data_IF_484546341229
#
_entry.id   IF_484546341229
#
_cell.length_a   1.000
_cell.length_b   1.000
_cell.length_c   1.000
_cell.angle_alpha   90.00
_cell.angle_beta   90.00
_cell.angle_gamma   90.00
#
_symmetry.space_group_name_H-M   'P 1'
#
loop_
_entity.id
_entity.type
_entity.pdbx_description
1 polymer ?
#
# COMPACT_ATOMS: atom_id res chain seq x y z
N UNK A 1 14.44 4.00 26.50
CA UNK A 1 13.72 4.76 24.71
C UNK A 1 12.37 5.19 25.07
N UNK A 2 12.00 6.57 25.29
CA UNK A 2 10.66 6.62 25.78
C UNK A 2 9.74 5.80 24.20
N UNK A 3 8.51 5.65 24.70
CA UNK A 3 7.64 5.01 23.62
C UNK A 3 7.60 5.77 22.60
N UNK A 4 7.69 7.29 22.78
CA UNK A 4 7.45 8.39 21.64
C UNK A 4 8.58 8.22 20.53
N UNK A 5 9.79 7.54 20.71
CA UNK A 5 11.10 7.74 20.16
C UNK A 5 11.06 6.51 19.04
N UNK A 6 10.96 5.34 19.89
CA UNK A 6 10.01 3.72 19.23
C UNK A 6 9.13 3.76 18.12
N UNK A 7 8.07 4.91 18.16
CA UNK A 7 7.15 5.33 17.40
C UNK A 7 7.61 5.70 16.19
N UNK A 8 8.41 6.68 16.38
CA UNK A 8 9.20 7.25 15.30
C UNK A 8 9.95 6.60 14.73
N UNK A 9 10.90 5.47 15.33
CA UNK A 9 11.62 4.89 14.44
C UNK A 9 10.83 3.83 13.64
N UNK A 10 9.48 2.78 13.82
CA UNK A 10 9.35 2.36 13.18
C UNK A 10 8.12 3.29 12.09
N UNK A 11 8.54 4.83 12.18
CA UNK A 11 7.50 4.96 10.95
C UNK A 11 8.57 5.48 9.78
N UNK A 12 10.12 5.88 10.22
CA UNK A 12 10.82 5.90 9.04
C UNK A 12 11.25 4.75 8.70
N UNK A 13 11.63 3.82 9.62
CA UNK A 13 11.97 2.45 9.22
C UNK A 13 10.71 2.01 7.73
N UNK A 14 9.00 2.20 8.19
CA UNK A 14 8.28 1.80 7.51
C UNK A 14 7.78 2.19 6.32
N UNK A 15 8.38 4.09 6.61
CA UNK A 15 8.52 5.33 5.26
C UNK A 15 9.46 4.58 4.15
N UNK A 16 10.86 4.38 4.89
CA UNK A 16 11.73 3.96 3.69
C UNK A 16 11.78 2.87 2.82
N UNK A 17 11.06 1.61 3.77
CA UNK A 17 10.57 0.31 2.94
C UNK A 17 9.33 0.77 1.87
N UNK A 18 8.01 1.09 2.52
CA UNK A 18 6.98 1.25 1.29
C UNK A 18 7.70 2.39 0.41
N UNK A 19 8.20 3.15 0.42
CA UNK A 19 8.56 4.48 -0.77
C UNK A 19 9.71 3.68 -1.66
N UNK A 20 10.39 2.73 -0.95
CA UNK A 20 11.45 2.04 -1.66
C UNK A 20 10.78 1.13 -2.64
N UNK A 21 9.53 0.64 -2.06
CA UNK A 21 8.73 -0.54 -2.79
C UNK A 21 8.33 -0.40 -4.33
N UNK A 22 8.22 1.16 -4.37
CA UNK A 22 7.79 1.82 -5.68
C UNK A 22 8.69 1.74 -6.68
N UNK A 23 9.54 2.22 -6.28
CA UNK A 23 10.82 2.15 -7.15
C UNK A 23 11.48 0.44 -7.49
N UNK A 24 11.39 -0.04 -7.01
CA UNK A 24 11.62 -1.76 -6.84
C UNK A 24 10.95 -2.45 -7.92
N UNK A 25 9.32 -2.15 -7.30
CA UNK A 25 8.32 -2.25 -8.19
C UNK A 25 8.74 -1.97 -10.62
N UNK A 26 9.12 -0.46 -10.08
CA UNK A 26 8.88 0.20 -11.74
C UNK A 26 10.25 -0.81 -12.12
N UNK A 27 11.83 -0.78 -11.52
CA UNK A 27 12.77 -1.51 -12.22
C UNK A 27 12.43 -2.73 -12.18
N UNK A 28 11.66 -3.51 -11.79
CA UNK A 28 11.51 -5.00 -11.62
C UNK A 28 10.91 -5.48 -13.08
N UNK A 29 10.24 -4.27 -13.57
CA UNK A 29 8.67 -4.19 -14.39
C UNK A 29 9.89 -4.27 -15.98
N UNK A 30 11.22 -3.43 -15.48
CA UNK A 30 12.20 -3.66 -16.93
C UNK A 30 12.32 -5.03 -17.24
N UNK A 31 12.24 -5.68 -17.03
CA UNK A 31 12.60 -7.50 -17.39
C UNK A 31 11.28 -8.87 -16.79
N UNK A 32 10.59 -8.21 -16.31
CA UNK A 32 9.16 -9.07 -15.60
C UNK A 32 7.96 -8.70 -15.98
N UNK A 33 7.01 -9.26 -16.54
CA UNK A 33 5.67 -8.79 -16.67
C UNK A 33 4.90 -8.72 -15.25
N UNK A 34 4.10 -8.04 -15.22
CA UNK A 34 3.28 -7.65 -14.28
C UNK A 34 3.01 -8.42 -13.26
N UNK A 35 2.31 -9.47 -13.86
CA UNK A 35 1.51 -11.02 -13.38
C UNK A 35 2.90 -11.44 -12.97
N UNK A 36 4.51 -12.06 -13.67
CA UNK A 36 5.20 -12.22 -12.59
C UNK A 36 6.14 -11.53 -11.87
N UNK A 37 6.21 -9.98 -11.69
CA UNK A 37 6.67 -9.10 -10.48
C UNK A 37 5.21 -9.65 -9.54
N UNK A 38 4.30 -9.86 -9.54
CA UNK A 38 3.48 -9.60 -8.53
C UNK A 38 3.46 -11.17 -7.74
N UNK A 39 3.66 -11.90 -8.57
CA UNK A 39 3.55 -13.53 -7.89
C UNK A 39 5.01 -13.68 -7.56
N UNK A 40 5.92 -12.45 -7.81
CA UNK A 40 7.86 -13.12 -6.85
C UNK A 40 7.23 -12.14 -5.79
N UNK A 41 6.22 -11.04 -5.61
CA UNK A 41 6.27 -10.15 -4.68
C UNK A 41 5.67 -11.25 -3.29
N UNK A 42 4.61 -11.78 -3.84
CA UNK A 42 3.97 -12.75 -2.67
C UNK A 42 4.94 -14.03 -2.68
N UNK A 43 5.46 -14.84 -3.80
CA UNK A 43 6.15 -15.76 -2.85
C UNK A 43 6.96 -15.41 -2.14
N UNK A 44 8.15 -14.80 -2.68
CA UNK A 44 9.33 -14.26 -1.74
C UNK A 44 8.39 -14.01 -0.25
N UNK A 45 8.16 -13.07 -0.14
CA UNK A 45 7.59 -12.35 1.16
C UNK A 45 6.98 -13.83 1.89
N UNK A 46 5.93 -14.89 1.15
CA UNK A 46 5.08 -15.78 1.92
C UNK A 46 6.38 -16.50 2.17
N UNK A 47 7.26 -17.46 1.54
CA UNK A 47 8.16 -18.35 1.62
C UNK A 47 9.56 -17.68 3.14
N UNK A 48 9.61 -16.04 2.82
CA UNK A 48 10.37 -15.69 4.40
C UNK A 48 9.33 -15.59 5.85
N UNK A 49 8.09 -15.01 5.80
CA UNK A 49 7.05 -15.37 6.48
C UNK A 49 6.79 -16.52 7.03
N UNK A 50 6.96 -17.43 6.39
CA UNK A 50 6.57 -18.66 6.67
C UNK A 50 7.82 -19.63 7.29
N UNK A 51 8.92 -18.89 6.96
CA UNK A 51 10.51 -19.57 7.39
C UNK A 51 10.09 -18.97 9.14
N UNK A 52 9.94 -18.06 9.56
CA UNK A 52 9.34 -16.98 11.13
C UNK A 52 8.59 -17.21 11.89
N UNK A 53 7.08 -17.54 10.82
CA UNK A 53 5.89 -17.54 11.54
C UNK A 53 5.59 -19.03 11.64
N UNK A 54 5.65 -20.01 10.52
CA UNK A 54 5.17 -21.32 10.80
C UNK A 54 4.74 -21.91 11.93
N UNK A 55 5.14 -21.70 12.99
CA UNK A 55 4.72 -22.45 14.56
C UNK A 55 3.29 -21.68 14.65
N UNK A 56 3.40 -19.98 13.95
CA UNK A 56 1.76 -19.40 15.01
C UNK A 56 1.19 -19.52 13.89
N UNK A 57 1.13 -20.41 12.70
CA UNK A 57 -0.49 -20.93 11.94
C UNK A 57 -0.39 -22.49 12.60
N UNK A 58 0.15 -22.73 13.32
CA UNK A 58 -0.65 -24.25 13.74
C UNK A 58 -1.78 -24.35 14.73
N UNK A 59 -1.66 -23.49 15.29
CA UNK A 59 -2.76 -23.15 16.89
C UNK A 59 -3.94 -22.22 15.96
N UNK A 60 -4.41 -21.75 14.76
CA UNK A 60 -5.53 -21.14 14.01
C UNK A 60 -6.49 -22.17 13.87
N UNK A 61 -7.86 -21.48 14.73
CA UNK A 61 -9.16 -21.96 14.26
C UNK A 61 -9.36 -21.94 12.84
N UNK A 62 -10.60 -22.79 12.38
CA UNK A 62 -11.39 -22.75 10.89
C UNK A 62 -11.37 -21.37 10.95
N UNK A 63 -12.63 -20.74 11.76
CA UNK A 63 -12.59 -19.16 11.61
C UNK A 63 -11.60 -18.30 11.42
N UNK A 64 -10.47 -18.40 12.33
CA UNK A 64 -9.22 -17.53 12.18
C UNK A 64 -8.58 -17.47 10.67
N UNK A 65 -8.56 -19.03 10.21
CA UNK A 65 -7.91 -19.03 8.68
C UNK A 65 -8.85 -18.63 7.38
N UNK A 66 -10.43 -18.22 7.94
CA UNK A 66 -10.80 -17.87 7.15
C UNK A 66 -10.91 -16.25 6.89
N UNK A 67 -10.83 -15.74 8.08
CA UNK A 67 -10.50 -14.12 8.06
C UNK A 67 -9.06 -14.16 7.36
N UNK A 68 -8.39 -14.71 8.01
CA UNK A 68 -6.66 -14.64 7.41
C UNK A 68 -7.09 -14.88 5.93
N UNK A 69 -7.77 -15.30 4.80
CA UNK A 69 -7.51 -16.07 3.92
C UNK A 69 -8.15 -14.60 3.18
N UNK A 70 -9.48 -14.03 3.74
CA UNK A 70 -9.43 -13.02 3.20
C UNK A 70 -9.09 -11.48 3.42
N UNK A 71 -8.16 -11.50 4.96
CA UNK A 71 -7.27 -10.13 4.64
C UNK A 71 -6.19 -10.26 3.77
N UNK A 72 -5.45 -11.62 3.37
CA UNK A 72 -4.60 -11.58 2.47
C UNK A 72 -4.89 -11.61 0.90
N UNK A 73 -5.87 -11.87 0.84
CA UNK A 73 -6.41 -11.74 -0.84
C UNK A 73 -6.74 -10.23 -0.98
N UNK A 74 -7.57 -9.59 -0.24
CA UNK A 74 -7.99 -8.02 -0.29
C UNK A 74 -6.26 -7.55 -0.34
N UNK A 75 -6.12 -7.41 1.25
CA UNK A 75 -5.42 -6.40 1.62
C UNK A 75 -4.08 -6.71 1.06
N UNK A 76 -3.62 -7.72 0.25
CA UNK A 76 -1.98 -8.49 -0.39
C UNK A 76 -2.36 -9.10 -1.48
N UNK A 77 -3.00 -9.86 -1.96
CA UNK A 77 -2.74 -10.47 -3.57
C UNK A 77 -3.32 -9.18 -4.21
N UNK A 78 -4.63 -8.25 -4.54
CA UNK A 78 -5.19 -7.86 -4.82
C UNK A 78 -4.21 -6.36 -5.18
N UNK A 79 -3.99 -6.20 -4.11
CA UNK A 79 -2.81 -4.58 -4.23
C UNK A 79 -1.79 -5.12 -5.19
N UNK A 80 -1.08 -6.08 -4.69
CA UNK A 80 0.45 -6.32 -5.20
C UNK A 80 0.27 -6.59 -6.79
N UNK A 81 -1.04 -7.19 -7.34
CA UNK A 81 -0.95 -7.10 -8.98
C UNK A 81 -1.32 -6.19 -9.38
N UNK A 82 -2.32 -5.37 -8.73
CA UNK A 82 -2.74 -3.76 -9.63
C UNK A 82 -1.54 -2.49 -9.31
N UNK A 83 -1.08 -2.68 -8.16
CA UNK A 83 0.21 -1.79 -8.07
C UNK A 83 1.28 -2.09 -9.52
N UNK A 84 1.54 -3.94 -9.60
CA UNK A 84 2.43 -3.92 -10.97
C UNK A 84 1.86 -3.48 -11.99
N UNK A 85 0.47 -3.59 -12.11
CA UNK A 85 -0.18 -3.61 -13.55
C UNK A 85 -0.15 -1.93 -13.35
N UNK A 86 -0.50 -1.05 -12.40
CA UNK A 86 -0.69 0.47 -12.49
C UNK A 86 0.68 0.70 -13.29
N UNK A 87 1.99 0.33 -12.30
CA UNK A 87 3.39 0.81 -12.75
C UNK A 87 3.97 0.47 -13.92
N UNK A 88 3.36 -0.09 -14.86
CA UNK A 88 3.65 -0.26 -16.33
C UNK A 88 3.50 1.20 -16.84
N UNK A 89 2.48 1.79 -16.53
CA UNK A 89 2.44 3.35 -17.28
C UNK A 89 2.65 4.47 -16.59
N UNK A 90 2.35 4.41 -15.20
CA UNK A 90 2.38 5.30 -14.25
C UNK A 90 4.11 5.09 -13.43
N UNK A 91 4.39 6.90 -13.43
CA UNK A 91 5.58 6.96 -12.60
C UNK A 91 5.45 6.34 -10.99
N UNK A 92 6.36 5.76 -10.71
CA UNK A 92 6.53 5.27 -9.19
C UNK A 92 6.46 6.59 -8.15
N UNK A 93 6.65 8.14 -8.72
CA UNK A 93 6.21 8.92 -7.39
C UNK A 93 4.98 9.09 -7.27
N UNK A 94 4.27 9.06 -8.64
CA UNK A 94 2.36 9.25 -9.14
C UNK A 94 1.84 8.15 -7.93
N UNK A 95 2.40 7.01 -8.73
CA UNK A 95 1.72 5.31 -7.86
C UNK A 95 2.26 5.90 -6.03
N UNK A 96 3.13 6.20 -5.72
CA UNK A 96 3.29 6.44 -4.38
C UNK A 96 2.34 7.00 -3.72
N UNK A 97 2.43 8.42 -4.74
CA UNK A 97 1.15 9.80 -4.18
C UNK A 97 0.04 9.10 -3.94
N UNK A 98 -0.51 8.85 -4.61
CA UNK A 98 -2.01 8.30 -5.04
C UNK A 98 -2.33 6.81 -4.19
N UNK A 99 -1.50 6.33 -3.78
CA UNK A 99 -1.32 5.30 -2.37
C UNK A 99 -1.68 5.69 -0.83
N UNK A 100 -0.88 7.50 -0.98
CA UNK A 100 -1.15 8.24 0.20
C UNK A 100 -2.88 8.57 0.41
N UNK A 101 -4.00 8.21 -0.55
CA UNK A 101 -5.21 8.15 -0.08
C UNK A 101 -5.38 7.25 0.64
N UNK A 102 -4.42 5.69 0.71
CA UNK A 102 -5.09 4.46 1.81
C UNK A 102 -5.33 5.10 3.28
N UNK A 103 -4.69 6.52 4.00
CA UNK A 103 -5.68 6.28 5.45
C UNK A 103 -7.00 7.30 5.26
N UNK A 104 -6.98 8.15 4.42
CA UNK A 104 -8.38 8.69 3.52
C UNK A 104 -9.75 7.62 3.77
N UNK A 105 -9.06 6.71 2.75
CA UNK A 105 -10.27 5.39 2.82
C UNK A 105 -10.24 4.76 4.23
N UNK A 106 -8.67 3.96 4.81
CA UNK A 106 -9.24 3.47 6.16
C UNK A 106 -10.20 4.56 7.27
N UNK A 107 -10.26 5.66 7.37
CA UNK A 107 -10.54 7.17 7.91
C UNK A 107 -12.44 6.96 7.58
N UNK A 108 -12.15 6.90 6.35
CA UNK A 108 -14.16 6.69 5.92
C UNK A 108 -14.83 5.64 6.34
N UNK A 109 -13.62 4.30 5.96
CA UNK A 109 -14.64 2.90 5.89
C UNK A 109 -14.47 2.51 7.88
N UNK A 110 -13.67 2.98 8.32
CA UNK A 110 -14.04 2.86 10.16
C UNK A 110 -15.02 3.61 10.62
N UNK A 111 -15.23 4.69 9.93
CA UNK A 111 -16.56 5.26 10.66
C UNK A 111 -17.60 5.06 9.74
N UNK A 112 -17.64 4.37 8.39
CA UNK A 112 -19.56 3.68 7.79
C UNK A 112 -19.46 2.61 8.57
N UNK A 113 -18.21 2.05 8.22
CA UNK A 113 -18.64 0.46 8.97
C UNK A 113 -18.39 -0.17 10.29
N UNK A 114 -17.58 0.63 10.90
CA UNK A 114 -17.04 0.41 12.42
C UNK A 114 -17.56 1.31 12.97
N UNK A 115 -18.47 2.59 13.10
CA UNK A 115 -18.72 3.24 14.08
C UNK A 115 -17.39 3.96 14.92
N UNK A 116 -16.50 3.88 14.19
CA UNK A 116 -15.33 4.35 15.24
C UNK A 116 -15.02 6.21 15.18
N UNK A 117 -15.23 6.29 16.41
CA UNK A 117 -14.93 7.94 16.78
C UNK A 117 -13.80 8.40 16.12
N UNK A 118 -14.20 8.96 15.06
CA UNK A 118 -12.86 9.59 14.52
C UNK A 118 -12.63 10.93 15.03
N UNK A 119 -11.21 11.33 15.37
CA UNK A 119 -10.68 12.24 16.24
C UNK A 119 -10.78 13.53 15.27
N UNK A 120 -10.59 14.66 15.17
CA UNK A 120 -10.60 15.71 14.48
C UNK A 120 -8.88 16.38 14.36
N UNK A 121 -8.26 15.84 15.24
CA UNK A 121 -6.83 16.21 15.17
C UNK A 121 -6.19 14.98 13.15
N UNK A 122 -7.40 13.32 13.57
CA UNK A 122 -6.50 12.96 12.65
C UNK A 122 -7.06 12.89 11.06
N UNK A 123 -8.15 13.64 11.25
CA UNK A 123 -8.74 14.38 10.06
C UNK A 123 -7.83 15.24 9.21
N UNK A 124 -7.72 16.25 10.46
CA UNK A 124 -6.71 17.49 9.94
C UNK A 124 -5.28 16.92 9.48
N UNK A 125 -4.94 15.83 9.83
CA UNK A 125 -3.39 15.00 9.50
C UNK A 125 -3.53 14.74 8.25
N UNK A 126 -4.51 13.90 7.95
CA UNK A 126 -5.02 13.23 6.81
C UNK A 126 -5.14 14.07 5.78
N UNK A 127 -6.10 15.30 5.87
CA UNK A 127 -6.36 16.37 4.94
C UNK A 127 -4.93 17.06 4.53
N UNK A 128 -3.77 17.44 5.49
CA UNK A 128 -2.41 17.91 5.17
C UNK A 128 -2.13 17.39 4.68
N UNK A 129 -1.85 16.11 4.92
CA UNK A 129 -1.10 14.95 4.03
C UNK A 129 -1.52 14.55 2.49
N UNK A 130 -2.80 14.52 2.25
CA UNK A 130 -3.43 14.47 0.85
C UNK A 130 -3.32 15.88 0.40
N UNK A 131 -3.07 16.94 0.90
CA UNK A 131 -2.81 18.01 0.39
C UNK A 131 -1.02 18.32 -0.02
N UNK A 132 -0.31 17.95 0.67
CA UNK A 132 0.72 17.72 0.52
C UNK A 132 1.38 17.03 -0.62
N UNK A 133 0.53 15.49 -0.37
CA UNK A 133 0.55 14.93 -1.71
C UNK A 133 -0.33 15.35 -3.17
N UNK A 134 -0.84 16.37 -3.03
CA UNK A 134 -1.90 16.45 -4.29
C UNK A 134 -1.16 17.80 -4.91
N UNK A 135 -0.23 18.44 -3.97
CA UNK A 135 0.88 19.54 -4.92
C UNK A 135 1.82 18.60 -5.52
N UNK A 136 2.64 17.42 -5.19
CA UNK A 136 3.78 16.79 -5.67
C UNK A 136 3.30 16.63 -6.97
N UNK A 137 2.08 15.99 -6.92
CA UNK A 137 1.28 14.99 -8.50
C UNK A 137 1.57 16.09 -9.19
N UNK A 138 0.57 17.69 -8.67
CA UNK A 138 0.35 18.65 -9.74
C UNK A 138 1.75 18.75 -10.96
N UNK A 139 2.94 18.89 -10.09
CA UNK A 139 4.30 19.58 -10.70
C UNK A 139 4.45 18.41 -11.81
N UNK A 140 4.82 17.16 -11.47
CA UNK A 140 4.70 16.08 -11.77
C UNK A 140 4.03 15.49 -13.47
N UNK A 141 2.67 15.60 -12.91
CA UNK A 141 1.83 16.17 -14.04
C UNK A 141 2.32 16.45 -15.20
N UNK A 142 2.53 17.85 -14.96
CA UNK A 142 3.61 18.66 -16.17
C UNK A 142 4.60 18.07 -16.88
N UNK A 143 4.61 17.52 -16.32
CA UNK A 143 6.26 17.14 -16.86
C UNK A 143 6.30 15.87 -17.14
N UNK A 144 5.78 14.71 -17.02
CA UNK A 144 5.56 13.19 -17.43
C UNK A 144 4.16 13.07 -18.22
N UNK A 145 4.45 12.97 -19.66
CA UNK A 145 3.20 13.14 -21.13
C UNK A 145 2.84 11.29 -20.96
N UNK A 146 3.84 10.15 -19.58
CA UNK A 146 3.73 8.84 -19.61
C UNK A 146 2.04 8.50 -18.80
N UNK A 147 1.54 9.29 -18.07
CA UNK A 147 0.24 9.33 -16.58
C UNK A 147 -0.67 8.60 -17.61
N UNK A 148 -1.04 7.32 -17.86
CA UNK A 148 -2.52 7.26 -18.20
C UNK A 148 -3.57 7.06 -16.86
N UNK A 149 -4.31 8.01 -17.31
CA UNK A 149 -5.50 7.92 -15.91
C UNK A 149 -5.77 7.07 -15.99
N UNK A 150 -6.44 6.09 -16.76
CA UNK A 150 -7.00 4.61 -16.51
C UNK A 150 -5.99 3.87 -15.68
N UNK A 151 -4.38 3.59 -15.35
CA UNK A 151 -3.80 3.21 -14.74
C UNK A 151 -3.32 4.18 -13.29
N UNK A 152 -3.46 5.17 -12.91
CA UNK A 152 -3.73 5.77 -12.08
C UNK A 152 -5.02 5.33 -11.52
N UNK A 153 -6.30 5.28 -11.90
CA UNK A 153 -7.29 4.43 -11.32
C UNK A 153 -7.39 3.17 -10.50
N UNK A 154 -6.35 2.40 -10.84
CA UNK A 154 -6.18 0.79 -10.54
C UNK A 154 -5.03 1.27 -9.61
N UNK A 155 -4.11 2.35 -9.03
CA UNK A 155 -3.79 2.73 -7.69
C UNK A 155 -4.53 3.13 -6.86
N UNK A 156 -5.66 4.07 -7.34
CA UNK A 156 -6.61 4.28 -6.14
C UNK A 156 -7.43 2.83 -5.74
N UNK A 157 -7.61 2.05 -7.00
CA UNK A 157 -8.50 0.98 -6.62
C UNK A 157 -7.47 0.10 -5.42
N UNK A 158 -6.33 0.10 -5.73
CA UNK A 158 -5.38 -1.00 -5.13
C UNK A 158 -4.88 -0.09 -3.23
N UNK A 159 -5.19 1.42 -3.06
CA UNK A 159 -5.53 1.92 -2.11
C UNK A 159 -6.53 1.77 -1.02
N UNK A 160 -7.86 1.14 -1.92
CA UNK A 160 -8.99 1.12 -0.71
C UNK A 160 -9.38 -0.35 -0.64
N UNK A 161 -7.98 -1.18 -0.66
CA UNK A 161 -7.84 -2.37 -0.74
C UNK A 161 -7.31 -2.44 0.88
#
# INVERSE_FOLDING_TARGET
MSVTHKKWGYLITLSIIWGSSYILIKKGLVGLTPLQLGSFRILFTTSILLLFGFNTLKGLTRVQWKWLAHTGFYGTFFPAFLFAFAETEVDSSVASVLNGLTPLFTLIFAFFFYQVRIVRKQVFGVLVGLFGTFLLVTQEFSFSTSNDPKYSLLVVCASVF
#
